data_IF_161918567583
#
_entry.id   IF_161918567583
#
_cell.length_a   1.000
_cell.length_b   1.000
_cell.length_c   1.000
_cell.angle_alpha   90.00
_cell.angle_beta   90.00
_cell.angle_gamma   90.00
#
_symmetry.space_group_name_H-M   'P 1'
#
loop_
_entity.id
_entity.type
_entity.pdbx_description
1 polymer ?
#
# COMPACT_ATOMS: atom_id res chain seq x y z
N UNK A 1 -11.47 -10.85 -9.39
CA UNK A 1 -11.80 -10.76 -7.62
C UNK A 1 -10.35 -11.32 -7.02
N UNK A 2 -9.23 -11.43 -7.49
CA UNK A 2 -7.72 -12.15 -6.80
C UNK A 2 -7.69 -11.62 -5.60
N UNK A 3 -7.22 -10.10 -6.21
CA UNK A 3 -6.44 -9.47 -5.63
C UNK A 3 -6.96 -9.16 -3.68
N UNK A 4 -8.48 -8.92 -3.44
CA UNK A 4 -8.96 -8.74 -2.18
C UNK A 4 -8.91 -9.63 -1.64
N UNK A 5 -9.06 -11.64 -2.05
CA UNK A 5 -8.83 -12.44 -1.04
C UNK A 5 -7.16 -12.39 -0.67
N UNK A 6 -5.92 -12.09 -2.15
CA UNK A 6 -4.84 -11.60 -1.43
C UNK A 6 -4.55 -10.77 -0.19
N UNK A 7 -5.54 -9.46 -0.43
CA UNK A 7 -5.20 -8.61 0.40
C UNK A 7 -5.57 -9.38 2.14
N UNK A 8 -6.89 -9.96 1.98
CA UNK A 8 -7.13 -10.41 3.25
C UNK A 8 -6.93 -11.33 3.96
N UNK A 9 -6.02 -12.16 3.33
CA UNK A 9 -4.70 -13.23 3.85
C UNK A 9 -3.70 -12.80 4.62
N UNK A 10 -3.05 -11.59 3.80
CA UNK A 10 -2.26 -11.16 3.88
C UNK A 10 -2.15 -10.22 5.77
N UNK A 11 -3.62 -9.50 5.56
CA UNK A 11 -3.82 -8.75 6.81
C UNK A 11 -3.90 -9.90 8.10
N UNK A 12 -5.01 -10.65 8.06
CA UNK A 12 -5.14 -11.85 8.49
C UNK A 12 -3.75 -12.33 9.51
N UNK A 13 -2.85 -11.94 8.57
CA UNK A 13 -1.10 -13.05 8.59
C UNK A 13 -0.21 -11.88 9.70
N UNK A 14 -0.57 -10.68 8.63
CA UNK A 14 0.35 -9.64 9.87
C UNK A 14 -0.70 -9.37 11.41
N UNK A 15 -1.83 -9.48 11.15
CA UNK A 15 -2.46 -9.32 12.18
C UNK A 15 -2.07 -10.43 14.04
N UNK A 16 -1.90 -11.67 12.85
CA UNK A 16 -1.35 -12.90 13.57
C UNK A 16 0.07 -12.52 14.51
N UNK A 17 1.19 -11.91 13.80
CA UNK A 17 2.40 -11.80 13.57
C UNK A 17 2.03 -10.29 14.87
N UNK A 18 1.61 -9.82 15.27
CA UNK A 18 0.86 -8.21 15.98
C UNK A 18 1.79 -7.50 15.20
N UNK A 19 1.82 -7.27 13.51
CA UNK A 19 2.34 -6.28 12.61
C UNK A 19 1.44 -5.01 12.51
N UNK A 20 1.64 -3.90 12.79
CA UNK A 20 0.78 -2.47 12.47
C UNK A 20 0.34 -2.40 11.12
N UNK A 21 -1.11 -2.22 10.36
CA UNK A 21 -1.07 -2.37 9.32
C UNK A 21 -1.21 -0.81 9.32
N UNK A 22 -0.74 0.09 8.43
CA UNK A 22 -1.23 1.40 8.47
C UNK A 22 -2.05 2.05 7.16
N UNK A 23 -1.87 1.56 5.98
CA UNK A 23 -2.90 1.72 5.02
C UNK A 23 -3.14 0.62 3.96
N UNK A 24 -3.85 0.00 3.20
CA UNK A 24 -3.86 -0.71 1.50
C UNK A 24 -4.70 0.03 1.06
N UNK A 25 -4.68 0.05 0.28
CA UNK A 25 -5.55 0.69 -1.36
C UNK A 25 -5.07 -0.64 -2.39
N UNK A 26 -6.37 -0.92 -2.95
CA UNK A 26 -6.22 -2.09 -4.51
C UNK A 26 -6.11 -0.66 -5.48
N UNK A 27 -5.05 -1.99 -6.47
CA UNK A 27 -4.81 -0.68 -7.90
C UNK A 27 -5.61 -1.82 -8.83
N UNK A 28 -6.71 -1.56 -9.34
CA UNK A 28 -7.17 -2.09 -10.72
C UNK A 28 -6.58 -2.12 -11.34
N UNK A 29 -6.23 -3.24 -12.31
CA UNK A 29 -5.62 -3.15 -13.83
C UNK A 29 -4.09 -2.48 -13.87
N UNK A 30 -3.52 -3.03 -12.77
CA UNK A 30 -2.46 -2.27 -12.41
C UNK A 30 -1.35 -2.16 -13.96
N UNK A 31 -1.44 -3.22 -14.54
CA UNK A 31 -0.68 -3.62 -15.27
C UNK A 31 -0.82 -2.76 -16.98
N UNK A 32 -2.05 -1.75 -16.78
CA UNK A 32 -2.65 -1.31 -17.63
C UNK A 32 -2.24 0.36 -17.02
N UNK A 33 -1.92 0.79 -16.16
CA UNK A 33 -1.23 1.62 -15.99
C UNK A 33 0.46 1.80 -15.35
N UNK A 34 0.93 1.28 -16.29
CA UNK A 34 2.23 1.05 -16.21
C UNK A 34 2.89 1.49 -17.38
N UNK A 35 4.02 2.31 -17.71
CA UNK A 35 4.81 1.77 -19.08
C UNK A 35 5.55 0.93 -19.76
N UNK A 36 6.44 1.05 -20.82
CA UNK A 36 7.21 -0.42 -20.96
C UNK A 36 8.49 -0.24 -20.01
N UNK A 37 8.75 0.95 -18.96
CA UNK A 37 9.90 1.04 -18.21
C UNK A 37 9.15 0.82 -16.58
N UNK A 38 8.32 0.10 -16.68
CA UNK A 38 7.25 -0.11 -15.18
C UNK A 38 7.24 1.35 -14.24
N UNK A 39 6.92 2.38 -14.89
CA UNK A 39 6.63 3.78 -14.23
C UNK A 39 4.97 3.89 -14.03
N UNK A 40 4.71 4.54 -13.17
CA UNK A 40 3.08 5.04 -13.33
C UNK A 40 2.79 5.73 -14.17
N UNK A 41 1.93 5.95 -15.26
CA UNK A 41 1.37 6.69 -16.28
C UNK A 41 0.51 7.64 -15.78
N UNK A 42 -0.17 7.61 -14.66
CA UNK A 42 -1.53 7.93 -14.41
C UNK A 42 -0.74 9.17 -12.79
N UNK A 43 -0.74 10.22 -12.79
CA UNK A 43 -0.43 11.17 -11.89
C UNK A 43 -0.70 11.17 -10.44
N UNK A 44 -2.22 10.72 -10.42
CA UNK A 44 -2.64 10.75 -9.34
C UNK A 44 -2.48 9.18 -8.70
N UNK A 45 -1.63 8.21 -9.47
CA UNK A 45 -1.02 6.86 -8.66
C UNK A 45 -0.02 7.08 -8.58
N UNK A 46 0.77 8.07 -8.89
CA UNK A 46 2.26 8.83 -7.92
C UNK A 46 1.89 9.55 -6.81
N UNK A 47 0.54 10.36 -7.01
CA UNK A 47 0.23 10.78 -5.53
C UNK A 47 -0.59 10.34 -4.39
N UNK A 48 -1.61 9.13 -4.70
CA UNK A 48 -1.24 8.04 -3.54
C UNK A 48 -1.07 7.54 -3.23
N UNK A 49 0.48 6.75 -3.91
CA UNK A 49 1.41 6.18 -3.17
C UNK A 49 2.55 7.19 -2.71
N UNK A 50 2.88 8.39 -3.10
CA UNK A 50 3.28 9.32 -2.34
C UNK A 50 2.51 9.21 -1.20
N UNK A 51 1.20 10.08 -0.97
CA UNK A 51 0.60 9.80 0.47
C UNK A 51 0.54 8.92 1.26
N UNK A 52 0.52 7.71 0.88
CA UNK A 52 0.65 6.47 1.82
C UNK A 52 1.89 6.53 2.61
N UNK A 53 2.92 6.66 1.89
CA UNK A 53 4.53 6.65 2.33
C UNK A 53 4.47 7.91 3.27
N UNK A 54 4.21 8.89 3.59
CA UNK A 54 4.09 9.86 4.49
C UNK A 54 2.97 8.96 5.41
N UNK A 55 2.16 8.86 5.52
CA UNK A 55 1.40 8.23 6.27
C UNK A 55 1.71 6.97 7.13
N UNK A 56 2.82 6.00 6.14
CA UNK A 56 3.96 5.14 6.58
C UNK A 56 4.68 5.38 7.56
N UNK A 57 5.66 6.89 7.13
CA UNK A 57 6.67 7.73 7.41
C UNK A 57 6.11 8.07 8.91
N UNK A 58 5.17 8.81 9.07
CA UNK A 58 4.31 9.31 10.51
C UNK A 58 4.19 8.23 11.47
N UNK A 59 3.42 7.20 11.09
CA UNK A 59 3.24 6.19 12.22
C UNK A 59 4.50 5.49 12.46
N UNK A 60 5.97 5.29 11.55
CA UNK A 60 6.94 5.21 12.36
C UNK A 60 7.61 5.84 13.61
N UNK A 61 7.33 7.54 12.89
CA UNK A 61 7.61 8.73 13.95
C UNK A 61 6.94 8.60 15.49
N UNK A 62 5.67 8.06 15.31
CA UNK A 62 4.75 8.17 16.72
C UNK A 62 5.38 7.08 17.11
N UNK A 63 5.47 5.70 16.58
CA UNK A 63 5.97 4.52 17.77
C UNK A 63 7.43 4.56 17.91
N UNK A 64 8.58 5.67 17.97
CA UNK A 64 9.87 5.68 18.22
C UNK A 64 9.48 6.38 19.55
N UNK A 65 8.94 7.87 18.95
CA UNK A 65 8.36 8.70 20.63
C UNK A 65 7.21 7.82 21.64
N UNK A 66 6.70 6.46 21.66
CA UNK A 66 6.01 5.88 22.53
C UNK A 66 7.49 5.02 23.30
#
# INVERSE_FOLDING_TARGET
MGGEKALQSLLTTLRAMNAAVVCSFPIPFSRRKLNDKDEWTEGDMRRKISDALVVFSDAIRMYRER
#
